data_IF_511067611149
#
_entry.id   IF_511067611149
#
_cell.length_a   1.000
_cell.length_b   1.000
_cell.length_c   1.000
_cell.angle_alpha   90.00
_cell.angle_beta   90.00
_cell.angle_gamma   90.00
#
_symmetry.space_group_name_H-M   'P 1'
#
loop_
_entity.id
_entity.type
_entity.pdbx_description
1 polymer ?
#
# COMPACT_ATOMS: atom_id res chain seq x y z
N UNK A 1 18.65 24.32 21.90
CA UNK A 1 18.43 23.11 21.20
C UNK A 1 17.51 22.20 21.26
N UNK A 2 16.31 22.10 21.83
CA UNK A 2 15.37 20.75 22.19
C UNK A 2 15.95 19.44 20.92
N UNK A 3 16.15 18.46 21.71
CA UNK A 3 16.10 17.16 20.92
C UNK A 3 14.86 16.59 21.13
N UNK A 4 14.37 17.30 20.09
CA UNK A 4 12.09 16.53 19.90
C UNK A 4 12.68 15.35 19.01
N UNK A 5 13.42 14.83 19.93
CA UNK A 5 12.82 13.08 19.72
C UNK A 5 11.62 12.51 19.55
N UNK A 6 10.70 13.21 18.55
CA UNK A 6 9.45 13.22 18.06
C UNK A 6 9.43 11.60 16.92
N UNK A 7 8.66 10.42 17.46
CA UNK A 7 9.12 9.28 17.30
C UNK A 7 8.41 8.92 15.91
N UNK A 8 9.45 9.27 15.20
CA UNK A 8 9.71 8.87 13.57
C UNK A 8 8.97 8.31 12.73
N UNK A 9 7.84 8.45 12.01
CA UNK A 9 6.78 7.48 11.47
C UNK A 9 7.54 6.66 10.12
N UNK A 10 6.99 5.39 10.29
CA UNK A 10 7.96 4.80 9.57
C UNK A 10 7.07 3.86 8.82
N UNK A 11 7.25 3.19 7.61
CA UNK A 11 6.44 2.82 6.70
C UNK A 11 7.18 1.55 6.00
N UNK A 12 6.96 0.35 5.74
CA UNK A 12 7.33 -0.24 5.04
C UNK A 12 6.64 -0.72 3.26
N UNK A 13 7.15 -0.57 2.29
CA UNK A 13 7.09 -0.30 1.02
C UNK A 13 7.18 -2.03 0.50
N UNK A 14 6.17 -3.16 0.44
CA UNK A 14 6.56 -4.14 -0.29
C UNK A 14 7.30 -4.16 -2.11
N UNK A 15 7.96 -4.86 -2.72
CA UNK A 15 8.39 -4.46 -3.79
C UNK A 15 8.52 -6.53 -4.45
N UNK A 16 7.68 -6.43 -5.32
CA UNK A 16 8.20 -7.90 -6.40
C UNK A 16 8.23 -7.63 -7.93
N UNK A 17 8.59 -8.51 -8.29
CA UNK A 17 8.69 -9.15 -9.89
C UNK A 17 7.26 -8.38 -10.50
N UNK A 18 7.30 -7.99 -11.49
CA UNK A 18 6.16 -7.10 -11.83
C UNK A 18 5.52 -6.00 -11.52
N UNK A 19 6.10 -5.68 -10.66
CA UNK A 19 4.89 -4.16 -10.12
C UNK A 19 5.24 -3.18 -10.93
N UNK A 20 4.43 -2.14 -10.59
CA UNK A 20 4.56 -0.84 -10.93
C UNK A 20 5.41 -0.01 -11.00
N UNK A 21 6.58 0.21 -11.06
CA UNK A 21 7.88 0.96 -10.46
C UNK A 21 6.91 2.40 -10.05
N UNK A 22 6.32 3.25 -10.63
CA UNK A 22 6.17 4.78 -10.38
C UNK A 22 5.14 4.39 -9.42
N UNK A 23 4.25 3.58 -9.12
CA UNK A 23 3.61 3.65 -7.79
C UNK A 23 4.15 3.34 -6.91
N UNK A 24 5.07 2.57 -6.95
CA UNK A 24 6.45 2.09 -5.95
C UNK A 24 7.46 3.34 -5.31
N UNK A 25 7.98 3.79 -6.36
CA UNK A 25 9.15 4.61 -5.94
C UNK A 25 8.44 5.89 -6.00
N UNK A 26 7.62 6.67 -6.41
CA UNK A 26 6.97 8.12 -5.95
C UNK A 26 6.65 8.29 -4.65
N UNK A 27 5.66 7.27 -4.47
CA UNK A 27 4.78 6.94 -3.03
C UNK A 27 6.61 7.20 -2.20
N UNK A 28 7.90 5.99 -1.94
CA UNK A 28 8.95 6.29 -1.61
C UNK A 28 9.33 7.49 -1.33
N UNK A 29 9.54 8.19 -2.17
CA UNK A 29 10.22 9.17 -2.24
C UNK A 29 9.25 10.49 -1.77
N UNK A 30 8.13 10.71 -1.75
CA UNK A 30 6.96 11.01 -1.28
C UNK A 30 7.23 11.33 -0.02
N UNK A 31 7.17 9.89 0.39
CA UNK A 31 7.25 9.40 2.12
C UNK A 31 8.81 9.92 2.78
N UNK A 32 9.99 9.62 1.92
CA UNK A 32 10.81 9.91 2.40
C UNK A 32 11.22 11.38 2.54
N UNK A 33 10.60 12.67 1.56
CA UNK A 33 10.54 13.86 1.52
C UNK A 33 9.84 14.31 2.98
N UNK A 34 8.87 13.63 3.40
CA UNK A 34 7.71 13.99 4.51
C UNK A 34 8.26 13.59 5.63
N UNK A 35 9.97 13.06 5.55
CA UNK A 35 10.72 12.46 6.84
C UNK A 35 10.02 11.54 7.44
N UNK A 36 9.54 10.40 6.52
CA UNK A 36 8.68 9.06 7.22
C UNK A 36 10.49 8.11 6.61
N UNK A 37 10.75 7.28 7.58
CA UNK A 37 11.29 6.32 7.32
C UNK A 37 10.70 5.17 6.79
N UNK A 38 11.17 5.09 5.21
CA UNK A 38 10.57 3.76 4.63
C UNK A 38 11.77 3.15 4.29
N UNK A 39 11.13 1.68 4.75
CA UNK A 39 12.14 0.83 4.17
C UNK A 39 11.34 -0.11 2.98
N UNK A 40 11.99 -0.16 2.14
CA UNK A 40 11.36 -1.04 0.53
C UNK A 40 11.71 -2.80 1.32
N UNK A 41 10.82 -3.45 1.10
CA UNK A 41 10.85 -4.96 1.44
C UNK A 41 10.61 -6.02 0.31
N UNK A 42 11.62 -6.76 -0.37
CA UNK A 42 11.53 -7.46 -1.59
C UNK A 42 10.86 -8.69 -1.01
N UNK A 43 9.47 -9.02 -1.47
CA UNK A 43 9.06 -10.64 -1.67
C UNK A 43 9.30 -11.72 -1.92
N UNK A 44 10.38 -10.96 -3.15
CA UNK A 44 10.88 -12.37 -4.26
C UNK A 44 12.28 -13.36 -2.97
N UNK A 45 12.69 -14.15 -3.68
CA UNK A 45 14.27 -14.86 -2.68
C UNK A 45 15.26 -13.61 -3.00
N UNK A 46 15.30 -12.61 -4.00
CA UNK A 46 16.64 -11.31 -4.46
C UNK A 46 15.73 -10.46 -3.92
N UNK A 47 16.41 -9.81 -3.22
CA UNK A 47 16.55 -7.97 -3.47
C UNK A 47 16.46 -7.44 -4.68
N UNK A 48 16.74 -7.78 -5.50
CA UNK A 48 16.88 -7.33 -6.74
C UNK A 48 15.29 -7.49 -7.53
N UNK A 49 14.62 -6.62 -7.83
CA UNK A 49 12.91 -6.65 -8.60
C UNK A 49 13.22 -6.61 -9.49
N UNK A 50 12.58 -6.84 -10.72
CA UNK A 50 12.30 -6.25 -12.08
C UNK A 50 10.73 -5.81 -12.27
N UNK A 51 10.59 -4.44 -12.43
CA UNK A 51 9.50 -3.92 -12.54
C UNK A 51 8.51 -4.77 -14.12
N UNK A 52 7.40 -4.11 -14.05
CA UNK A 52 6.06 -4.47 -14.99
C UNK A 52 6.94 -3.90 -16.76
N UNK A 53 7.61 -2.91 -16.51
CA UNK A 53 9.12 -2.13 -17.57
C UNK A 53 10.05 -2.48 -17.48
N UNK A 54 10.17 -3.88 -17.16
CA UNK A 54 11.69 -4.27 -17.36
C UNK A 54 12.63 -3.74 -16.34
N UNK A 55 12.46 -2.71 -15.25
CA UNK A 55 13.56 -2.09 -14.49
C UNK A 55 14.23 -2.47 -13.13
N UNK A 56 15.21 -3.06 -13.50
CA UNK A 56 15.67 -3.78 -12.15
C UNK A 56 16.07 -2.60 -11.14
N UNK A 57 15.28 -2.98 -10.04
CA UNK A 57 15.62 -1.75 -9.01
C UNK A 57 15.78 -3.08 -7.37
N UNK A 58 16.34 -2.02 -6.56
CA UNK A 58 17.43 -3.25 -5.71
C UNK A 58 16.63 -2.63 -4.09
N UNK A 59 15.33 -3.18 -3.16
CA UNK A 59 14.79 -3.02 -2.26
C UNK A 59 15.90 -3.07 -0.92
N UNK A 60 15.86 -2.29 0.53
CA UNK A 60 16.65 -2.13 1.06
C UNK A 60 16.84 -3.14 2.09
N UNK A 61 15.63 -4.63 1.68
CA UNK A 61 15.93 -5.44 2.48
C UNK A 61 14.49 -6.80 1.98
N UNK A 62 15.02 -8.23 2.71
CA UNK A 62 13.90 -9.20 2.36
C UNK A 62 12.89 -8.72 3.27
N UNK A 63 11.68 -8.78 2.84
CA UNK A 63 10.37 -8.91 3.40
C UNK A 63 10.31 -9.57 4.94
N UNK A 64 10.65 -10.88 4.81
CA UNK A 64 10.86 -11.26 5.98
C UNK A 64 11.92 -11.25 7.23
N UNK A 65 12.71 -10.29 6.83
CA UNK A 65 13.94 -9.78 7.57
C UNK A 65 13.04 -8.58 8.19
N UNK A 66 12.03 -7.80 7.65
CA UNK A 66 11.72 -6.28 7.75
C UNK A 66 10.75 -6.17 9.33
N UNK A 67 11.06 -5.11 10.45
CA UNK A 67 10.89 -4.83 11.29
C UNK A 67 8.85 -4.05 11.19
N UNK A 68 7.98 -4.88 11.04
CA UNK A 68 6.77 -5.09 11.34
C UNK A 68 6.40 -4.30 12.78
N UNK A 69 7.09 -4.47 13.92
CA UNK A 69 6.51 -3.71 14.98
C UNK A 69 6.19 -2.30 14.80
N UNK A 70 7.94 -1.72 14.42
CA UNK A 70 8.49 -0.44 14.64
C UNK A 70 7.19 -0.08 13.20
N UNK A 71 6.94 -0.91 12.52
CA UNK A 71 6.04 0.02 11.01
C UNK A 71 4.76 0.56 11.50
N UNK A 72 4.33 1.98 11.40
CA UNK A 72 3.18 2.17 11.40
C UNK A 72 2.26 1.89 10.37
N UNK A 73 2.76 2.15 9.00
CA UNK A 73 1.97 1.77 7.72
C UNK A 73 2.68 0.63 7.14
N UNK A 74 1.93 -0.38 6.14
CA UNK A 74 2.16 -1.24 5.30
C UNK A 74 1.71 -0.49 3.80
N UNK A 75 2.64 -0.70 3.12
CA UNK A 75 1.85 -0.22 1.40
C UNK A 75 2.58 -1.26 0.62
N UNK A 76 1.04 -1.65 -0.25
CA UNK A 76 1.72 -2.66 -1.35
C UNK A 76 1.38 -1.87 -3.04
N UNK A 77 2.37 -1.50 -3.74
CA UNK A 77 2.24 -1.27 -5.25
C UNK A 77 1.60 -2.22 -5.72
N UNK A 78 0.97 -1.70 -6.79
CA UNK A 78 0.66 -2.38 -8.27
C UNK A 78 1.05 -3.30 -8.93
N UNK A 79 0.88 -2.88 -10.48
CA UNK A 79 1.61 -4.20 -11.81
C UNK A 79 0.59 -5.22 -11.16
N UNK A 80 0.12 -6.08 -12.37
CA UNK A 80 -0.71 -7.27 -12.49
C UNK A 80 0.02 -7.96 -11.99
N UNK A 81 1.48 -8.73 -12.76
CA UNK A 81 2.45 -9.41 -12.03
C UNK A 81 2.95 -9.07 -10.44
N UNK A 82 2.96 -7.86 -10.60
CA UNK A 82 3.27 -7.57 -8.75
C UNK A 82 2.06 -7.74 -7.47
N UNK A 83 1.22 -7.56 -8.10
CA UNK A 83 -0.05 -7.93 -7.25
C UNK A 83 0.07 -9.67 -7.22
N UNK A 84 0.19 -10.33 -8.51
CA UNK A 84 0.23 -11.38 -8.23
C UNK A 84 1.03 -12.49 -7.25
N UNK A 85 2.31 -11.66 -7.22
CA UNK A 85 3.26 -12.08 -6.41
C UNK A 85 2.92 -11.68 -4.96
N UNK A 86 2.56 -10.37 -4.36
CA UNK A 86 2.14 -10.37 -3.18
C UNK A 86 1.21 -10.70 -2.69
N UNK A 87 0.37 -11.70 -3.68
CA UNK A 87 -1.27 -12.27 -3.34
C UNK A 87 -0.84 -13.87 -2.79
N UNK A 88 0.35 -13.99 -3.63
CA UNK A 88 1.20 -15.48 -3.34
C UNK A 88 2.27 -15.54 -1.74
N UNK A 89 2.48 -14.16 -1.57
CA UNK A 89 3.68 -14.15 -0.75
C UNK A 89 2.81 -14.32 1.18
N UNK A 90 3.39 -15.24 1.64
CA UNK A 90 2.47 -15.51 3.38
C UNK A 90 3.38 -14.34 4.08
N UNK A 91 4.49 -13.80 4.18
CA UNK A 91 4.62 -12.48 5.02
C UNK A 91 3.79 -11.64 4.01
N UNK A 92 3.18 -11.30 3.26
CA UNK A 92 2.08 -10.02 2.83
C UNK A 92 0.74 -10.37 3.33
N UNK A 93 0.57 -11.55 3.35
CA UNK A 93 -0.70 -11.95 3.85
C UNK A 93 -1.18 -11.89 5.28
N UNK A 94 0.25 -12.62 5.95
CA UNK A 94 0.40 -12.67 7.40
C UNK A 94 0.51 -10.62 7.76
N UNK A 95 0.78 -10.41 7.50
CA UNK A 95 1.27 -8.81 7.74
C UNK A 95 -0.16 -8.07 7.75
N UNK A 96 -0.55 -7.98 6.68
CA UNK A 96 -1.95 -7.55 6.40
C UNK A 96 -2.99 -7.76 6.72
N UNK A 97 -3.29 -9.04 7.44
CA UNK A 97 -3.68 -9.58 8.70
C UNK A 97 -4.13 -8.78 9.61
N UNK A 98 -2.30 -8.71 10.42
CA UNK A 98 -1.96 -8.46 11.51
C UNK A 98 -2.16 -6.67 11.67
N UNK A 99 -2.24 -6.25 10.49
CA UNK A 99 -2.14 -4.35 10.35
C UNK A 99 -3.64 -4.50 10.62
N UNK A 100 -4.46 -4.95 9.26
CA UNK A 100 -5.86 -4.74 9.67
C UNK A 100 -6.53 -4.79 11.14
N UNK A 101 -5.86 -6.29 11.96
CA UNK A 101 -6.64 -6.24 12.97
C UNK A 101 -6.13 -5.38 14.07
N UNK A 102 -4.90 -4.50 14.22
CA UNK A 102 -4.16 -3.36 15.12
C UNK A 102 -4.69 -1.80 14.95
N UNK A 103 -5.49 -1.51 15.62
CA UNK A 103 -6.02 -0.14 15.64
C UNK A 103 -5.28 0.98 15.48
N UNK A 104 -4.11 0.99 15.93
CA UNK A 104 -2.45 1.70 16.19
C UNK A 104 -2.03 1.39 14.71
N UNK A 105 -2.30 0.63 13.70
CA UNK A 105 -1.43 0.55 12.52
C UNK A 105 -2.55 1.12 10.88
N UNK A 106 -1.71 0.97 9.89
CA UNK A 106 -2.38 1.56 8.44
C UNK A 106 -2.03 0.67 7.51
N UNK A 107 -2.99 0.66 6.49
CA UNK A 107 -2.85 -0.18 4.93
C UNK A 107 -3.27 0.25 3.88
N UNK A 108 -1.70 0.89 2.95
CA UNK A 108 -2.10 1.24 1.70
C UNK A 108 -1.81 0.45 0.75
N UNK A 109 -2.78 0.43 -0.61
CA UNK A 109 -2.78 -0.17 -1.34
C UNK A 109 -3.28 0.63 -2.90
N UNK A 110 -2.91 0.13 -3.86
CA UNK A 110 -2.96 1.14 -5.00
C UNK A 110 -2.91 0.21 -6.66
N UNK A 111 -3.84 0.64 -7.20
CA UNK A 111 -3.77 -0.32 -8.70
C UNK A 111 -4.45 -1.30 -8.66
N UNK A 112 -3.96 -2.16 -9.00
CA UNK A 112 -4.03 -4.08 -9.22
C UNK A 112 -4.27 -4.04 -7.01
N UNK A 113 -3.06 -3.67 -6.24
CA UNK A 113 -2.98 -4.41 -4.87
C UNK A 113 -4.37 -4.01 -3.81
N UNK A 114 -5.22 -3.33 -4.57
CA UNK A 114 -6.39 -3.55 -3.40
C UNK A 114 -7.50 -5.05 -4.02
N UNK A 115 -7.09 -5.52 -4.64
CA UNK A 115 -7.73 -6.90 -4.67
C UNK A 115 -6.69 -8.26 -3.91
N UNK A 116 -5.33 -7.91 -3.11
CA UNK A 116 -5.16 -8.50 -2.26
C UNK A 116 -5.92 -8.50 -1.03
N UNK A 117 -6.29 -7.76 -0.41
CA UNK A 117 -6.62 -6.81 0.83
C UNK A 117 -8.03 -7.73 1.00
N UNK A 118 -8.41 -7.05 -0.55
CA UNK A 118 -10.06 -7.78 -0.75
C UNK A 118 -10.01 -9.37 -0.93
N UNK A 119 -9.07 -10.18 -1.37
CA UNK A 119 -9.27 -11.45 -1.36
C UNK A 119 -8.30 -11.93 0.67
N UNK A 120 -8.37 -10.82 0.73
CA UNK A 120 -8.16 -11.45 2.25
C UNK A 120 -9.20 -10.90 3.35
N UNK A 121 -10.41 -10.72 2.82
CA UNK A 121 -11.12 -10.32 3.55
C UNK A 121 -11.43 -9.16 3.94
N UNK A 122 -10.62 -7.99 3.85
CA UNK A 122 -9.53 -6.57 4.76
C UNK A 122 -11.01 -5.94 4.52
N UNK A 123 -10.85 -5.93 3.21
CA UNK A 123 -12.07 -5.33 2.55
C UNK A 123 -13.60 -5.08 2.41
N UNK A 124 -13.77 -6.35 3.33
CA UNK A 124 -15.41 -6.30 3.48
C UNK A 124 -16.24 -5.56 4.07
N UNK A 125 -17.51 -4.78 3.19
CA UNK A 125 -17.96 -4.14 3.58
C UNK A 125 -17.66 -2.39 3.91
N UNK A 126 -16.42 -2.42 3.40
CA UNK A 126 -15.64 -1.09 3.10
C UNK A 126 -15.51 -0.83 1.83
N UNK A 127 -15.47 0.92 1.83
CA UNK A 127 -15.26 1.68 0.64
C UNK A 127 -13.67 1.97 0.21
N UNK A 128 -13.31 1.29 -1.15
CA UNK A 128 -12.07 1.42 -2.08
C UNK A 128 -12.00 1.73 -3.29
N UNK A 129 -10.74 2.20 -3.59
CA UNK A 129 -10.57 2.29 -5.06
C UNK A 129 -9.65 1.46 -5.51
N UNK A 130 -9.76 1.05 -6.88
CA UNK A 130 -8.73 0.36 -7.48
C UNK A 130 -8.86 0.60 -9.07
N UNK A 131 -7.47 0.13 -9.82
CA UNK A 131 -7.79 0.21 -11.09
C UNK A 131 -8.72 -0.31 -11.90
N UNK A 132 -9.84 0.69 -12.90
CA UNK A 132 -10.84 -0.56 -13.60
C UNK A 132 -11.06 -1.79 -13.94
N UNK A 133 -9.63 -2.31 -14.33
CA UNK A 133 -9.98 -3.74 -14.49
C UNK A 133 -9.81 -4.56 -13.20
N UNK A 134 -9.66 -4.08 -12.88
CA UNK A 134 -9.70 -4.62 -11.10
C UNK A 134 -10.61 -4.68 -10.31
N UNK A 135 -11.74 -3.99 -10.64
CA UNK A 135 -13.11 -3.38 -9.94
C UNK A 135 -13.77 -4.93 -9.06
N UNK A 136 -14.17 -5.65 -10.37
CA UNK A 136 -14.85 -6.81 -10.36
C UNK A 136 -13.88 -7.72 -9.19
N UNK A 137 -12.84 -7.87 -9.25
CA UNK A 137 -12.04 -8.86 -8.59
C UNK A 137 -12.10 -8.11 -7.39
N UNK A 138 -12.17 -6.53 -6.81
CA UNK A 138 -11.89 -6.28 -5.50
C UNK A 138 -13.40 -6.11 -5.03
N UNK A 139 -14.45 -6.28 -5.57
CA UNK A 139 -15.83 -6.02 -5.38
C UNK A 139 -16.47 -7.53 -5.00
N UNK A 140 -16.02 -8.52 -5.65
CA UNK A 140 -16.19 -9.72 -5.15
C UNK A 140 -15.91 -10.64 -3.86
N UNK A 141 -15.07 -9.16 -2.99
CA UNK A 141 -14.39 -9.77 -1.67
C UNK A 141 -14.14 -11.06 -1.44
N UNK A 142 -13.63 -11.47 -0.36
CA UNK A 142 -13.02 -12.83 0.33
C UNK A 142 -13.99 -14.22 -0.15
N UNK A 143 -13.83 -14.88 -1.72
CA UNK A 143 -14.25 -16.09 -1.89
C UNK A 143 -13.42 -16.92 -1.01
N UNK A 144 -13.87 -16.80 0.67
CA UNK A 144 -13.47 -18.07 1.53
C UNK A 144 -13.02 -19.50 1.40
N UNK A 145 -12.48 -19.88 0.95
CA UNK A 145 -11.75 -21.49 0.40
C UNK A 145 -12.87 -22.18 1.79
N UNK A 146 -14.40 -22.56 1.40
CA UNK A 146 -14.77 -23.94 2.02
C UNK A 146 -15.79 -23.52 3.01
N UNK A 147 -16.55 -22.19 3.18
CA UNK A 147 -17.19 -22.16 4.13
C UNK A 147 -18.92 -21.75 3.58
N UNK A 148 -19.82 -21.93 4.10
CA UNK A 148 -21.16 -21.83 3.77
C UNK A 148 -21.62 -20.53 3.21
N UNK A 149 -22.12 -20.40 2.36
CA UNK A 149 -22.71 -19.08 1.38
C UNK A 149 -23.30 -17.93 2.42
N UNK A 150 -22.33 -17.37 2.99
CA UNK A 150 -23.37 -16.17 3.63
C UNK A 150 -22.13 -15.45 2.67
N UNK A 151 -23.03 -14.56 1.78
CA UNK A 151 -22.33 -13.53 0.96
C UNK A 151 -21.65 -12.31 2.11
N UNK A 152 -20.45 -12.09 1.74
CA UNK A 152 -19.17 -11.34 2.60
C UNK A 152 -19.84 -10.16 2.16
N UNK A 153 -20.05 -9.06 2.99
CA UNK A 153 -20.43 -7.34 2.45
C UNK A 153 -19.76 -7.00 1.09
N UNK A 154 -20.06 -7.05 0.59
CA UNK A 154 -19.11 -5.99 -1.12
C UNK A 154 -18.62 -5.04 -0.83
N UNK A 155 -17.61 -4.96 -1.71
CA UNK A 155 -16.88 -3.68 -1.00
C UNK A 155 -17.37 -2.55 -2.32
N UNK A 156 -18.00 -1.16 -1.52
CA UNK A 156 -18.38 -0.36 -2.39
C UNK A 156 -16.86 0.25 -3.60
N UNK A 157 -17.06 0.26 -4.71
CA UNK A 157 -16.36 0.97 -5.11
C UNK A 157 -16.35 2.24 -5.75
N UNK A 158 -15.40 3.36 -5.04
CA UNK A 158 -15.72 4.84 -5.29
C UNK A 158 -15.62 5.36 -6.52
N UNK A 159 -14.51 4.60 -7.45
CA UNK A 159 -14.19 5.29 -8.60
C UNK A 159 -13.41 6.40 -8.51
N UNK A 160 -13.13 6.97 -7.19
CA UNK A 160 -12.04 8.26 -6.69
C UNK A 160 -10.80 8.29 -6.51
N UNK A 161 -10.03 8.81 -7.16
CA UNK A 161 -8.53 8.84 -7.10
C UNK A 161 -7.69 8.03 -6.13
N UNK A 162 -8.39 7.88 -4.54
CA UNK A 162 -8.12 7.70 -3.60
C UNK A 162 -8.83 7.88 -2.85
N UNK A 163 -9.11 6.36 -1.72
CA UNK A 163 -10.51 6.60 -0.97
C UNK A 163 -8.98 6.03 0.49
N UNK A 164 -10.07 6.88 1.67
CA UNK A 164 -9.47 6.35 3.07
C UNK A 164 -10.90 6.04 3.70
N UNK A 165 -10.82 4.63 4.08
CA UNK A 165 -11.85 3.73 5.01
C UNK A 165 -11.29 3.41 6.28
N UNK A 166 -11.61 4.33 6.90
CA UNK A 166 -10.82 4.20 8.48
C UNK A 166 -9.52 4.21 8.26
N UNK A 167 -8.41 3.10 8.63
CA UNK A 167 -7.17 2.81 8.88
C UNK A 167 -6.82 2.22 7.28
N UNK A 168 -7.51 2.07 5.94
CA UNK A 168 -6.99 1.43 4.75
C UNK A 168 -7.42 2.58 3.87
N UNK A 169 -6.26 2.67 3.08
CA UNK A 169 -6.14 3.80 2.10
C UNK A 169 -5.82 3.12 0.98
N UNK A 170 -7.00 3.27 -0.18
CA UNK A 170 -7.28 2.95 -1.32
C UNK A 170 -6.14 3.86 -2.40
N UNK A 171 -5.66 3.66 -3.55
CA UNK A 171 -5.16 4.18 -4.82
C UNK A 171 -5.77 4.05 -6.21
N UNK A 172 -6.63 4.79 -6.80
CA UNK A 172 -7.02 4.13 -8.35
C UNK A 172 -6.02 3.47 -9.11
N UNK A 173 -4.85 3.96 -9.66
CA UNK A 173 -3.64 3.54 -9.92
C UNK A 173 -2.17 4.52 -10.52
N UNK A 174 -1.23 4.28 -11.78
CA UNK A 174 -0.98 5.12 -11.85
C UNK A 174 -0.86 6.69 -11.92
N UNK A 175 -1.74 7.08 -12.50
CA UNK A 175 -2.16 8.86 -12.48
C UNK A 175 -2.71 9.11 -11.06
N UNK A 176 -3.39 8.03 -10.26
CA UNK A 176 -3.40 8.83 -8.85
C UNK A 176 -2.70 8.49 -7.97
N UNK A 177 -1.25 8.26 -8.28
CA UNK A 177 -0.42 7.45 -7.13
C UNK A 177 0.24 9.12 -6.29
N UNK A 178 0.41 10.31 -7.50
CA UNK A 178 0.42 11.64 -6.26
C UNK A 178 -0.04 11.56 -5.68
N UNK A 179 -1.45 11.76 -5.78
CA UNK A 179 -2.50 11.94 -4.56
C UNK A 179 -2.64 10.82 -3.46
N UNK A 180 -2.18 9.58 -3.93
CA UNK A 180 -2.62 8.85 -3.05
C UNK A 180 -1.13 9.00 -1.64
N UNK A 181 0.15 9.31 -2.42
CA UNK A 181 1.55 9.23 -1.64
C UNK A 181 1.13 10.50 -0.89
N UNK A 182 0.66 11.82 -1.02
CA UNK A 182 0.31 12.78 -0.37
C UNK A 182 -1.37 12.65 0.60
N UNK A 183 -2.25 11.75 0.61
CA UNK A 183 -2.85 11.22 1.39
C UNK A 183 -2.61 10.39 2.36
N UNK A 184 -1.40 9.77 1.71
CA UNK A 184 -0.55 8.78 3.06
C UNK A 184 0.35 9.67 3.99
N UNK A 185 0.65 10.84 3.42
CA UNK A 185 1.88 12.25 4.09
C UNK A 185 0.88 12.33 4.77
N UNK A 186 -0.42 13.13 4.84
CA UNK A 186 -1.15 13.77 5.42
C UNK A 186 -1.77 13.15 6.41
N UNK A 187 -1.94 11.57 6.19
CA UNK A 187 -2.61 10.72 7.81
C UNK A 187 -1.04 10.51 9.09
N UNK A 188 -0.14 10.67 8.03
CA UNK A 188 1.23 10.15 9.09
C UNK A 188 1.40 11.69 9.91
N UNK A 189 1.50 12.35 8.90
CA UNK A 189 2.26 13.66 9.41
C UNK A 189 1.63 15.16 9.49
N UNK A 190 0.37 14.97 8.80
CA UNK A 190 -0.38 15.77 9.15
C UNK A 190 -0.45 17.01 7.50
N UNK A 191 -1.54 18.07 7.27
CA UNK A 191 -1.77 18.21 6.52
C UNK A 191 -1.12 19.38 6.03
N UNK A 192 -0.03 20.16 6.94
CA UNK A 192 0.96 21.40 6.88
C UNK A 192 1.80 20.81 5.95
N UNK A 193 2.56 18.93 6.05
CA UNK A 193 3.54 18.50 5.50
C UNK A 193 3.19 18.10 4.40
N UNK A 194 2.18 17.42 4.08
CA UNK A 194 1.51 17.31 3.05
C UNK A 194 1.84 18.13 1.74
N UNK A 195 0.97 19.74 2.12
CA UNK A 195 0.90 20.64 1.34
C UNK A 195 1.99 21.45 0.95
N UNK A 196 3.42 21.20 1.97
CA UNK A 196 4.30 22.05 2.11
C UNK A 196 5.12 20.77 0.98
N UNK A 197 4.84 19.69 0.94
CA UNK A 197 5.56 18.78 -0.24
C UNK A 197 5.45 18.66 -1.23
N UNK A 198 3.77 19.25 -1.45
CA UNK A 198 2.96 19.78 -2.62
C UNK A 198 3.82 20.29 -3.47
N UNK A 199 3.69 21.49 -2.57
CA UNK A 199 4.39 22.85 -2.94
C UNK A 199 5.73 22.49 -3.74
N UNK A 200 6.73 21.86 -3.32
CA UNK A 200 8.09 21.73 -2.71
C UNK A 200 8.40 21.03 -4.17
N UNK A 201 7.28 20.08 -4.69
CA UNK A 201 7.95 19.40 -6.33
C UNK A 201 7.06 19.51 -7.34
N UNK A 202 6.26 21.13 -7.08
CA UNK A 202 5.63 21.27 -7.95
C UNK A 202 4.02 21.18 -8.14
N UNK A 203 3.56 20.18 -7.50
CA UNK A 203 2.02 19.18 -7.84
C UNK A 203 1.16 20.46 -7.05
N UNK A 204 0.16 20.08 -8.19
CA UNK A 204 -1.05 21.14 -7.81
C UNK A 204 -2.37 20.94 -7.89
#
# INVERSE_FOLDING_TARGET
MGNNTENKKTAIVFMADGMEMCECLLTVDILRRAGVSVTTASVMDDITVTSSHKVKIEADMSAADADYDAADIIILPGGRIGTENLAASDVVAEQCVRFAGDDSKLIAAVCAAPSVLSGLGILDGRKATCHPDFAEKVQGGSTAAGGSMELSPLVEITHESVTVDGRIITGQGLGATMDFALKITEILEGQDVSERIAAAICYR
#
